data_IF_901284706554
#
_entry.id   IF_901284706554
#
_cell.length_a   1.000
_cell.length_b   1.000
_cell.length_c   1.000
_cell.angle_alpha   90.00
_cell.angle_beta   90.00
_cell.angle_gamma   90.00
#
_symmetry.space_group_name_H-M   'P 1'
#
loop_
_entity.id
_entity.type
_entity.pdbx_description
1 polymer ?
#
# COMPACT_ATOMS: atom_id res chain seq x y z
N UNK A 1 1.97 14.24 17.35
CA UNK A 1 0.92 15.01 16.42
C UNK A 1 2.31 15.58 15.34
N UNK A 2 2.31 14.85 14.01
CA UNK A 2 3.04 14.87 12.97
C UNK A 2 2.86 16.18 12.59
N UNK A 3 4.07 16.73 12.48
CA UNK A 3 3.55 18.22 11.74
C UNK A 3 3.01 18.38 10.28
N UNK A 4 2.00 18.86 10.30
CA UNK A 4 1.17 19.17 8.81
C UNK A 4 1.98 19.14 7.75
N UNK A 5 3.33 20.18 7.73
CA UNK A 5 3.89 20.18 7.22
C UNK A 5 4.79 18.71 6.48
N UNK A 6 5.13 17.62 7.41
CA UNK A 6 5.32 16.70 6.76
C UNK A 6 4.62 15.93 5.56
N UNK A 7 3.23 15.79 5.90
CA UNK A 7 2.06 15.29 5.56
C UNK A 7 2.42 16.07 3.78
N UNK A 8 2.74 17.88 3.56
CA UNK A 8 2.72 17.95 2.25
C UNK A 8 3.78 17.93 1.71
N UNK A 9 5.45 17.91 2.46
CA UNK A 9 6.20 17.49 1.72
C UNK A 9 6.28 16.75 0.99
N UNK A 10 5.40 15.12 1.90
CA UNK A 10 5.98 13.71 0.82
C UNK A 10 4.80 14.58 -0.11
N UNK A 11 3.76 15.07 -0.27
CA UNK A 11 2.41 15.46 -1.27
C UNK A 11 3.29 16.35 -2.62
N UNK A 12 4.41 17.13 -1.75
CA UNK A 12 4.85 18.13 -2.80
C UNK A 12 6.26 17.39 -3.54
N UNK A 13 6.86 16.39 -2.81
CA UNK A 13 8.13 15.62 -3.35
C UNK A 13 7.59 14.65 -4.48
N UNK A 14 6.12 14.06 -4.35
CA UNK A 14 5.06 13.44 -5.28
C UNK A 14 4.42 14.66 -6.04
N UNK A 15 5.12 15.69 -6.63
CA UNK A 15 4.64 16.77 -7.38
C UNK A 15 3.75 15.83 -8.13
N UNK A 16 2.30 16.04 -8.68
CA UNK A 16 1.33 15.53 -9.92
C UNK A 16 2.76 15.39 -11.31
N UNK A 17 3.31 14.90 -11.00
CA UNK A 17 3.45 15.05 -12.79
C UNK A 17 2.20 14.25 -13.47
N UNK A 18 1.50 14.62 -14.43
CA UNK A 18 0.44 14.61 -14.89
C UNK A 18 0.76 13.05 -15.47
N UNK A 19 0.08 12.22 -14.47
CA UNK A 19 -0.19 10.98 -15.19
C UNK A 19 -0.86 10.45 -15.67
N UNK A 20 -1.58 10.42 -17.01
CA UNK A 20 -3.00 10.18 -17.62
C UNK A 20 -3.26 8.48 -17.17
N UNK A 21 -2.16 7.80 -17.26
CA UNK A 21 -2.89 6.09 -16.53
C UNK A 21 -3.31 6.37 -14.81
N UNK A 22 -2.52 6.88 -14.26
CA UNK A 22 -3.21 7.52 -12.59
C UNK A 22 -4.60 8.06 -12.72
N UNK A 23 -4.60 8.92 -13.10
CA UNK A 23 -5.89 9.68 -13.64
C UNK A 23 -7.07 8.66 -13.74
N UNK A 24 -7.22 7.43 -15.04
CA UNK A 24 -7.86 6.76 -15.79
C UNK A 24 -8.09 5.84 -14.51
N UNK A 25 -7.19 5.11 -13.68
CA UNK A 25 -6.84 4.28 -12.29
C UNK A 25 -7.75 4.93 -11.30
N UNK A 26 -7.88 5.85 -10.70
CA UNK A 26 -8.79 6.64 -9.98
C UNK A 26 -10.13 6.74 -10.74
N UNK A 27 -10.18 6.90 -11.76
CA UNK A 27 -11.69 7.15 -12.35
C UNK A 27 -12.62 5.59 -12.14
N UNK A 28 -11.98 4.45 -12.77
CA UNK A 28 -11.90 3.03 -12.33
C UNK A 28 -12.38 2.54 -10.92
N UNK A 29 -11.01 3.15 -10.41
CA UNK A 29 -11.64 2.49 -8.45
C UNK A 29 -12.75 3.00 -8.33
N UNK A 30 -12.90 4.71 -8.22
CA UNK A 30 -13.88 5.33 -7.88
C UNK A 30 -15.74 4.45 -8.63
N UNK A 31 -15.36 3.75 -9.86
CA UNK A 31 -16.73 3.03 -10.03
C UNK A 31 -16.49 1.58 -9.64
N UNK A 32 -15.77 1.03 -9.54
CA UNK A 32 -15.53 -0.14 -8.77
C UNK A 32 -15.92 0.16 -7.17
N UNK A 33 -15.72 0.93 -6.37
CA UNK A 33 -15.82 1.08 -5.32
C UNK A 33 -17.58 1.39 -5.00
N UNK A 34 -17.90 2.18 -5.90
CA UNK A 34 -19.40 2.82 -6.24
C UNK A 34 -20.81 1.78 -6.17
N UNK A 35 -19.76 0.85 -7.16
CA UNK A 35 -20.58 -0.75 -7.88
C UNK A 35 -20.29 -1.67 -6.75
N UNK A 36 -19.50 -2.06 -5.87
CA UNK A 36 -19.07 -2.72 -5.07
C UNK A 36 -18.57 -3.87 -5.67
N UNK A 37 -18.09 -3.71 -7.12
CA UNK A 37 -17.47 -5.04 -7.99
C UNK A 37 -16.73 -4.56 -9.07
N UNK A 38 -15.52 -5.13 -9.35
CA UNK A 38 -14.82 -5.15 -10.53
C UNK A 38 -15.42 -5.53 -12.00
N UNK A 39 -16.52 -6.10 -12.40
CA UNK A 39 -17.07 -6.82 -13.32
C UNK A 39 -17.68 -6.02 -13.88
N UNK A 40 -16.65 -4.70 -14.75
CA UNK A 40 -17.08 -3.76 -15.98
C UNK A 40 -16.05 -4.28 -17.18
N UNK A 41 -16.70 -4.03 -18.68
CA UNK A 41 -15.90 -4.00 -19.76
C UNK A 41 -14.85 -2.67 -19.75
N UNK A 42 -13.88 -2.91 -20.76
CA UNK A 42 -13.18 -2.14 -20.88
C UNK A 42 -13.87 -0.96 -21.68
N UNK A 43 -14.65 -0.59 -22.33
CA UNK A 43 -15.41 0.06 -22.98
C UNK A 43 -16.19 1.14 -21.77
N UNK A 44 -16.67 0.40 -20.71
CA UNK A 44 -17.76 1.50 -19.64
C UNK A 44 -16.32 1.69 -18.83
N UNK A 45 -15.32 0.90 -18.87
CA UNK A 45 -14.02 1.78 -17.92
C UNK A 45 -13.63 2.76 -19.10
N UNK A 46 -13.43 2.77 -19.82
CA UNK A 46 -13.03 4.33 -21.19
C UNK A 46 -13.94 5.20 -21.04
N UNK A 47 -15.42 4.74 -21.18
CA UNK A 47 -16.38 6.00 -21.33
C UNK A 47 -16.47 6.43 -20.01
N UNK A 48 -16.10 5.86 -18.59
CA UNK A 48 -16.43 6.71 -17.33
C UNK A 48 -15.06 7.38 -17.12
N UNK A 49 -13.94 7.28 -17.51
CA UNK A 49 -12.92 7.84 -17.35
C UNK A 49 -12.84 8.66 -18.55
N UNK A 50 -13.34 9.04 -19.56
CA UNK A 50 -13.46 10.17 -20.63
C UNK A 50 -12.66 9.68 -21.49
N UNK A 51 -12.35 8.63 -22.15
CA UNK A 51 -11.15 7.84 -22.92
C UNK A 51 -11.51 7.08 -23.99
N UNK A 52 -10.71 6.87 -25.11
CA UNK A 52 -11.10 5.67 -25.85
C UNK A 52 -10.75 4.45 -25.69
N UNK A 53 -11.44 3.58 -25.78
CA UNK A 53 -10.86 1.97 -25.57
C UNK A 53 -9.69 1.44 -26.28
N UNK A 54 -8.94 2.10 -27.32
CA UNK A 54 -7.88 2.49 -27.83
C UNK A 54 -6.32 2.94 -26.85
N UNK A 55 -6.81 4.29 -26.35
CA UNK A 55 -6.46 4.26 -25.37
C UNK A 55 -6.03 4.66 -23.88
N UNK A 56 -7.25 3.54 -23.45
CA UNK A 56 -7.16 2.45 -22.30
C UNK A 56 -6.11 1.21 -22.42
N UNK A 57 -6.02 0.71 -23.69
CA UNK A 57 -5.47 -0.11 -24.07
C UNK A 57 -3.81 -0.11 -24.18
N UNK A 58 -3.15 1.06 -24.39
CA UNK A 58 -2.32 1.76 -24.39
C UNK A 58 -2.20 1.84 -23.14
N UNK A 59 -2.37 2.37 -22.24
CA UNK A 59 -2.01 2.14 -20.58
C UNK A 59 -1.98 1.25 -19.96
N UNK A 60 -3.18 0.22 -20.24
CA UNK A 60 -3.02 -1.18 -19.46
C UNK A 60 -3.33 -2.23 -20.87
N UNK A 61 -2.29 -3.14 -20.60
CA UNK A 61 -2.51 -4.12 -21.31
C UNK A 61 -3.65 -5.10 -21.25
N UNK A 62 -3.76 -5.43 -20.15
CA UNK A 62 -4.80 -6.18 -19.48
C UNK A 62 -6.19 -5.40 -18.78
N UNK A 63 -6.99 -5.25 -18.99
CA UNK A 63 -8.01 -4.50 -17.83
C UNK A 63 -8.05 -4.07 -16.19
N UNK A 64 -7.50 -6.03 -15.75
CA UNK A 64 -7.51 -5.55 -14.46
C UNK A 64 -5.93 -4.69 -13.99
N UNK A 65 -5.09 -4.75 -15.06
CA UNK A 65 -4.22 -3.80 -14.66
C UNK A 65 -4.28 -2.36 -14.25
N UNK A 66 -5.25 -1.81 -14.68
CA UNK A 66 -6.28 -0.18 -14.04
C UNK A 66 -5.99 -0.04 -12.91
N UNK A 67 -6.14 -1.01 -12.00
CA UNK A 67 -5.71 -1.34 -10.50
C UNK A 67 -4.52 -0.89 -10.00
N UNK A 68 -3.62 -0.74 -10.77
CA UNK A 68 -2.10 -1.13 -10.55
C UNK A 68 -1.18 0.39 -10.17
N UNK A 69 -1.81 1.48 -10.77
CA UNK A 69 -1.62 2.60 -10.34
C UNK A 69 -1.63 3.32 -9.04
N UNK A 70 -2.70 3.05 -9.00
CA UNK A 70 -3.11 3.37 -7.40
C UNK A 70 -2.73 2.83 -6.53
N UNK A 71 -2.50 1.54 -6.57
CA UNK A 71 -2.43 0.56 -5.69
C UNK A 71 -0.77 1.05 -5.19
N UNK A 72 0.39 0.60 -6.47
CA UNK A 72 1.22 1.52 -6.46
C UNK A 72 1.98 2.65 -5.80
N UNK A 73 0.87 3.68 -5.79
CA UNK A 73 0.85 5.11 -5.23
C UNK A 73 0.98 5.06 -3.83
N UNK A 74 0.04 3.72 -2.96
CA UNK A 74 -0.03 3.56 -2.09
C UNK A 74 1.26 2.84 -1.23
N UNK A 75 1.63 2.33 -1.72
CA UNK A 75 2.69 1.20 -1.68
C UNK A 75 4.15 2.52 -1.65
N UNK A 76 4.06 3.41 -2.10
CA UNK A 76 5.43 4.27 -2.23
C UNK A 76 4.91 5.16 -1.18
N UNK A 77 4.11 5.71 -1.15
CA UNK A 77 3.68 6.65 0.63
C UNK A 77 4.38 6.12 1.54
N UNK A 78 3.95 4.78 1.60
CA UNK A 78 4.29 3.87 3.02
C UNK A 78 5.66 3.98 3.12
N UNK A 79 6.41 3.82 1.97
CA UNK A 79 7.45 3.46 2.17
C UNK A 79 8.81 4.81 2.23
N UNK A 80 8.04 6.00 1.60
CA UNK A 80 8.21 7.29 1.59
C UNK A 80 8.09 8.06 2.64
N UNK A 81 7.24 7.21 3.72
CA UNK A 81 6.43 7.99 5.01
C UNK A 81 7.73 7.42 5.87
N UNK A 82 7.80 5.73 6.12
CA UNK A 82 8.54 5.26 6.67
C UNK A 82 10.32 5.96 6.76
N UNK A 83 10.48 6.33 5.36
CA UNK A 83 11.56 6.72 5.48
C UNK A 83 11.60 8.47 5.75
N UNK A 84 11.06 9.26 5.90
CA UNK A 84 10.34 10.50 6.25
C UNK A 84 10.29 10.74 7.93
N UNK A 85 10.59 9.68 8.85
CA UNK A 85 9.56 9.30 10.51
C UNK A 85 11.28 9.67 11.46
N UNK A 86 11.06 10.41 12.08
CA UNK A 86 12.34 10.84 13.03
C UNK A 86 13.30 9.35 12.93
N UNK A 87 14.33 9.52 13.31
CA UNK A 87 15.27 8.80 13.63
C UNK A 87 15.77 8.18 15.44
N UNK A 88 14.61 8.86 15.96
CA UNK A 88 14.50 8.73 17.39
C UNK A 88 13.63 7.59 17.72
N UNK A 89 12.50 7.39 16.66
CA UNK A 89 11.57 6.39 17.06
C UNK A 89 12.36 5.27 16.78
N UNK A 90 11.96 4.35 17.53
CA UNK A 90 11.28 2.70 17.32
C UNK A 90 11.53 2.06 15.82
N UNK A 91 12.22 1.46 14.84
CA UNK A 91 11.87 0.98 13.56
C UNK A 91 10.67 0.44 13.85
N UNK A 92 9.85 -0.45 14.72
CA UNK A 92 8.42 -0.74 14.72
C UNK A 92 7.67 0.08 15.25
N UNK A 93 7.95 1.22 15.73
CA UNK A 93 6.82 2.48 15.90
C UNK A 93 6.76 3.37 14.85
N UNK A 94 8.23 3.73 14.22
CA UNK A 94 8.02 4.30 12.31
C UNK A 94 7.42 3.12 11.52
N UNK A 95 7.61 2.38 11.75
CA UNK A 95 6.78 1.32 10.59
C UNK A 95 4.62 1.21 10.53
N UNK A 96 4.46 1.32 12.10
CA UNK A 96 3.20 1.34 12.58
C UNK A 96 2.52 2.78 11.83
N UNK A 97 3.41 3.87 12.56
CA UNK A 97 2.92 5.44 11.54
C UNK A 97 3.37 5.45 10.58
N UNK A 98 3.92 5.13 10.28
CA UNK A 98 3.85 5.45 8.50
C UNK A 98 3.12 4.50 7.77
N UNK A 99 2.47 2.90 8.50
CA UNK A 99 1.59 2.43 7.86
C UNK A 99 -0.10 3.14 8.43
N UNK A 100 -0.25 3.76 9.45
CA UNK A 100 -1.49 4.36 9.52
C UNK A 100 -1.47 5.44 8.99
N UNK A 101 -0.66 6.10 8.24
CA UNK A 101 -0.50 7.44 7.89
C UNK A 101 -0.96 7.40 6.18
N UNK A 102 -0.27 6.37 5.84
CA UNK A 102 -0.32 5.71 4.62
C UNK A 102 -1.99 5.67 3.55
N UNK A 103 -1.62 5.54 2.70
CA UNK A 103 -3.46 5.21 1.60
C UNK A 103 -3.76 3.64 2.48
N UNK A 104 -2.40 2.73 2.40
CA UNK A 104 -3.18 1.63 3.06
C UNK A 104 -4.12 1.27 4.50
N UNK A 105 -3.21 2.42 4.99
CA UNK A 105 -3.64 2.39 6.71
C UNK A 105 -4.99 3.30 6.26
N UNK A 106 -4.90 4.08 5.62
CA UNK A 106 -6.25 4.65 5.87
C UNK A 106 -7.79 4.24 5.24
N UNK A 107 -8.31 4.65 6.49
CA UNK A 107 -9.84 3.68 6.89
C UNK A 107 -10.63 4.67 6.05
N UNK A 108 -10.89 4.84 4.77
CA UNK A 108 -11.90 5.16 3.85
C UNK A 108 -13.01 3.71 3.17
N UNK A 109 -14.12 4.50 3.32
CA UNK A 109 -14.88 3.17 3.11
C UNK A 109 -14.28 2.55 1.45
N UNK A 110 -13.95 3.52 1.05
CA UNK A 110 -13.59 3.50 -0.43
C UNK A 110 -11.86 2.34 -0.29
N UNK A 111 -11.40 2.72 0.41
CA UNK A 111 -9.86 1.65 0.39
C UNK A 111 -10.67 0.40 1.19
N UNK A 112 -11.24 0.06 1.98
CA UNK A 112 -11.99 -1.01 2.57
C UNK A 112 -13.09 -1.62 1.60
N UNK A 113 -13.81 -1.06 0.82
CA UNK A 113 -14.03 -1.99 -0.86
C UNK A 113 -13.36 -2.42 -1.66
N UNK A 114 -11.59 -1.31 -1.81
CA UNK A 114 -11.09 -1.91 -2.74
C UNK A 114 -10.30 -3.05 -2.44
N UNK A 115 -9.96 -2.81 -0.84
CA UNK A 115 -9.46 -4.12 -0.35
C UNK A 115 -10.03 -5.19 -0.43
N UNK A 116 -11.30 -5.42 -0.35
CA UNK A 116 -12.46 -6.78 -1.02
C UNK A 116 -12.22 -7.09 -2.18
N UNK A 117 -12.67 -6.21 -2.81
CA UNK A 117 -12.43 -6.21 -4.41
C UNK A 117 -11.47 -6.66 -5.12
N UNK A 118 -10.23 -6.66 -4.11
CA UNK A 118 -8.63 -7.11 -4.69
C UNK A 118 -8.41 -8.56 -4.63
N UNK A 119 -9.41 -9.25 -3.85
CA UNK A 119 -9.70 -10.83 -3.15
C UNK A 119 -10.87 -11.26 -4.16
N UNK A 120 -11.86 -10.89 -4.95
CA UNK A 120 -12.80 -10.77 -6.04
C UNK A 120 -12.31 -11.59 -7.11
N UNK A 121 -11.11 -11.64 -7.63
CA UNK A 121 -10.37 -12.52 -8.40
C UNK A 121 -9.36 -13.36 -8.78
N UNK A 122 -8.76 -14.38 -9.01
CA UNK A 122 -7.27 -14.36 -9.02
C UNK A 122 -6.34 -13.75 -10.07
N UNK A 123 -6.88 -13.10 -10.61
CA UNK A 123 -6.06 -11.99 -11.24
C UNK A 123 -5.69 -10.59 -10.73
N UNK A 124 -6.63 -10.05 -9.74
CA UNK A 124 -6.58 -9.14 -9.15
C UNK A 124 -5.65 -9.69 -7.68
N UNK A 125 -5.74 -10.40 -7.35
CA UNK A 125 -5.08 -10.94 -6.39
C UNK A 125 -3.55 -11.53 -6.55
N UNK A 126 -3.98 -11.79 -7.85
CA UNK A 126 -2.07 -11.81 -8.37
C UNK A 126 -1.22 -10.56 -8.55
N UNK A 127 -2.01 -9.64 -8.78
CA UNK A 127 -1.46 -8.22 -9.08
C UNK A 127 -1.35 -7.60 -7.66
N UNK A 128 -1.94 -8.00 -6.68
CA UNK A 128 -1.87 -7.28 -5.12
C UNK A 128 -0.61 -7.76 -4.38
N UNK A 129 -0.16 -9.34 -4.80
CA UNK A 129 0.75 -9.98 -4.57
C UNK A 129 2.05 -9.32 -5.17
N UNK A 130 2.23 -8.76 -6.49
CA UNK A 130 3.02 -8.16 -7.24
C UNK A 130 3.46 -6.82 -6.39
N UNK A 131 2.56 -6.05 -6.28
CA UNK A 131 2.46 -4.99 -5.45
C UNK A 131 3.01 -4.90 -4.19
N UNK A 132 2.87 -5.72 -3.48
CA UNK A 132 3.70 -6.68 -2.28
C UNK A 132 5.03 -7.07 -2.08
N UNK A 133 5.20 -7.54 -2.83
CA UNK A 133 6.69 -8.25 -3.65
C UNK A 133 7.20 -6.89 -4.33
N UNK A 134 7.10 -6.09 -5.16
CA UNK A 134 7.90 -4.62 -5.24
C UNK A 134 7.63 -3.86 -3.74
N UNK A 135 6.55 -3.74 -2.85
CA UNK A 135 6.89 -3.11 -1.59
C UNK A 135 8.08 -3.59 -1.12
N UNK A 136 8.42 -5.16 -0.75
CA UNK A 136 9.49 -5.63 0.09
C UNK A 136 10.70 -4.95 -0.58
N UNK A 137 11.26 -4.78 -1.44
CA UNK A 137 12.51 -4.27 -2.20
C UNK A 137 12.62 -2.67 -1.50
N UNK A 138 11.03 -1.74 -1.92
CA UNK A 138 11.46 -0.85 -1.34
C UNK A 138 11.84 -0.71 0.92
N UNK A 139 11.14 -1.01 1.38
CA UNK A 139 10.87 -1.19 2.09
C UNK A 139 12.07 -1.72 2.56
N UNK A 140 13.10 -2.91 2.12
CA UNK A 140 14.76 -2.90 2.53
C UNK A 140 15.86 -1.76 2.45
N UNK A 141 15.54 -0.93 1.27
CA UNK A 141 16.07 0.38 1.56
C UNK A 141 15.64 1.14 2.61
N UNK A 142 14.39 1.61 3.26
CA UNK A 142 13.90 2.86 4.14
C UNK A 142 14.39 1.56 5.70
N UNK A 143 14.39 0.22 5.70
CA UNK A 143 14.80 0.12 6.79
C UNK A 143 16.37 -0.53 7.06
N UNK A 144 16.80 -0.34 6.12
CA UNK A 144 18.48 -0.57 6.06
C UNK A 144 19.07 0.85 6.53
N UNK A 145 18.64 1.90 5.86
CA UNK A 145 18.97 3.08 6.41
C UNK A 145 18.85 3.40 7.76
N UNK A 146 17.55 3.13 8.50
CA UNK A 146 17.45 3.35 9.93
C UNK A 146 17.82 2.53 11.20
N UNK A 147 18.07 1.00 10.28
CA UNK A 147 18.78 0.51 11.18
C UNK A 147 20.56 0.33 11.39
N UNK A 148 21.20 1.57 9.84
CA UNK A 148 22.53 1.20 9.96
C UNK A 148 23.21 -0.31 9.53
N UNK A 149 21.75 -0.75 8.73
CA UNK A 149 22.46 -2.15 7.86
C UNK A 149 22.51 -1.86 6.53
N UNK A 150 23.05 -2.92 5.77
CA UNK A 150 22.97 -3.13 4.63
C UNK A 150 21.93 -3.87 3.91
N UNK A 151 21.33 -3.27 2.89
CA UNK A 151 19.96 -3.79 2.25
C UNK A 151 20.07 -5.24 2.20
N UNK A 152 21.26 -6.13 1.47
CA UNK A 152 21.07 -7.65 1.45
C UNK A 152 21.41 -7.91 2.78
N UNK A 153 21.59 -7.08 4.00
CA UNK A 153 21.79 -8.03 4.65
C UNK A 153 20.33 -9.08 5.24
N UNK A 154 20.99 -10.22 5.78
CA UNK A 154 19.89 -11.58 6.16
C UNK A 154 18.70 -10.80 6.44
N UNK A 155 19.02 -9.87 7.86
CA UNK A 155 18.43 -9.30 8.72
C UNK A 155 17.56 -8.12 8.22
N UNK A 156 17.66 -7.67 7.46
CA UNK A 156 17.04 -6.39 6.30
C UNK A 156 16.11 -7.19 5.79
N UNK A 157 16.50 -8.17 4.84
CA UNK A 157 15.74 -9.03 4.27
C UNK A 157 14.22 -9.47 4.74
N UNK A 158 14.93 -9.96 5.81
CA UNK A 158 13.50 -11.11 6.90
C UNK A 158 12.81 -9.77 7.43
N UNK A 159 13.22 -8.94 7.73
CA UNK A 159 12.08 -7.51 8.82
C UNK A 159 11.25 -7.57 7.37
N UNK A 160 11.90 -6.72 6.12
CA UNK A 160 10.94 -6.50 5.04
C UNK A 160 9.99 -7.50 4.70
N UNK A 161 10.33 -9.14 4.37
CA UNK A 161 9.37 -10.00 4.10
C UNK A 161 8.30 -9.90 5.28
N UNK A 162 8.98 -9.95 6.45
CA UNK A 162 7.87 -10.26 7.68
C UNK A 162 6.77 -9.13 7.76
N UNK A 163 6.97 -7.33 7.12
CA UNK A 163 6.32 -6.44 7.29
C UNK A 163 5.24 -6.85 6.39
N UNK A 164 5.75 -7.57 5.03
CA UNK A 164 4.51 -7.79 3.75
C UNK A 164 3.97 -8.44 4.10
N UNK A 165 4.09 -9.84 5.51
CA UNK A 165 3.13 -10.53 5.42
C UNK A 165 2.43 -10.42 6.56
N UNK A 166 2.92 -9.43 7.49
CA UNK A 166 1.93 -9.07 8.38
C UNK A 166 0.61 -7.99 7.44
N UNK A 167 1.23 -7.21 6.43
CA UNK A 167 0.41 -6.11 5.77
C UNK A 167 -0.52 -7.45 5.09
N UNK A 168 -0.28 -8.44 4.45
CA UNK A 168 -0.97 -9.01 3.48
C UNK A 168 -2.11 -10.10 4.83
N UNK A 169 -1.80 -10.46 5.80
CA UNK A 169 -2.60 -11.38 7.32
C UNK A 169 -3.49 -10.02 7.50
N UNK A 170 -2.86 -9.00 7.79
CA UNK A 170 -4.04 -7.81 8.41
C UNK A 170 -5.02 -8.12 7.35
N UNK A 171 -4.45 -7.62 6.11
CA UNK A 171 -5.85 -7.12 4.60
C UNK A 171 -6.79 -8.72 5.04
N UNK A 172 -6.26 -9.57 4.85
CA UNK A 172 -7.44 -10.11 4.66
C UNK A 172 -8.27 -11.03 6.12
N UNK A 173 -7.44 -10.27 7.52
CA UNK A 173 -8.11 -10.83 8.66
C UNK A 173 -9.33 -9.19 8.99
N UNK A 174 -9.42 -8.18 8.43
CA UNK A 174 -10.27 -7.25 8.37
C UNK A 174 -11.42 -6.96 8.12
N UNK A 175 -12.29 -6.33 9.67
CA UNK A 175 -13.53 -6.54 9.22
C UNK A 175 -14.14 -5.10 8.44
N UNK A 176 -14.83 -4.81 7.67
CA UNK A 176 -15.19 -3.84 6.91
C UNK A 176 -15.99 -2.85 8.10
N UNK A 177 -16.08 -3.14 9.49
CA UNK A 177 -16.81 -2.39 9.76
C UNK A 177 -16.51 -1.09 10.80
N UNK A 178 -15.44 -0.88 10.76
CA UNK A 178 -13.99 -0.53 11.71
C UNK A 178 -13.16 0.29 11.42
N UNK A 179 -13.36 1.67 10.55
CA UNK A 179 -12.36 2.55 9.99
C UNK A 179 -10.76 2.08 10.29
N UNK A 180 -10.15 2.57 11.46
CA UNK A 180 -9.01 2.05 11.63
C UNK A 180 -8.70 0.38 11.63
N UNK A 181 -9.66 -0.33 10.89
CA UNK A 181 -9.05 -2.01 11.55
C UNK A 181 -8.16 -2.37 11.25
N UNK A 182 -7.64 -1.58 9.24
CA UNK A 182 -6.80 -2.38 8.86
C UNK A 182 -5.20 -1.54 9.52
N UNK A 183 -5.12 -0.48 10.20
CA UNK A 183 -4.11 0.10 11.05
C UNK A 183 -3.62 -0.65 11.86
N UNK A 184 -4.79 -0.84 12.50
CA UNK A 184 -5.06 -1.28 13.90
C UNK A 184 -4.60 -3.08 13.89
N UNK A 185 -4.99 -3.44 12.72
CA UNK A 185 -4.38 -5.20 12.84
C UNK A 185 -3.36 -5.30 12.45
N UNK A 186 -2.89 -4.22 11.67
CA UNK A 186 -1.48 -4.42 10.89
C UNK A 186 -0.07 -3.75 12.77
N UNK A 187 -0.87 -3.27 13.21
CA UNK A 187 0.18 -2.60 14.44
C UNK A 187 0.24 -3.87 15.13
N UNK A 188 -1.31 -4.34 15.58
CA UNK A 188 -1.39 -5.77 16.82
C UNK A 188 -0.47 -6.51 16.06
N UNK A 189 -0.40 -7.17 14.63
CA UNK A 189 0.25 -8.52 14.17
C UNK A 189 1.62 -7.68 14.50
N UNK A 190 2.22 -6.59 14.09
CA UNK A 190 3.11 -6.39 13.88
C UNK A 190 3.89 -6.56 15.25
N UNK A 191 3.44 -5.91 16.10
CA UNK A 191 3.61 -6.30 17.71
C UNK A 191 3.87 -7.80 17.87
N UNK A 192 2.66 -8.53 17.97
CA UNK A 192 3.26 -10.09 18.09
C UNK A 192 4.47 -10.91 16.87
N UNK A 193 4.27 -10.12 16.07
CA UNK A 193 5.65 -11.11 15.50
C UNK A 193 6.61 -10.07 16.27
N UNK A 194 6.42 -8.75 16.26
CA UNK A 194 8.12 -8.32 17.00
C UNK A 194 8.43 -9.29 18.59
N UNK A 195 7.55 -9.40 18.70
CA UNK A 195 7.98 -9.68 20.57
C UNK A 195 8.67 -11.51 20.38
N UNK A 196 8.99 -11.63 19.25
CA UNK A 196 9.36 -12.88 18.86
C UNK A 196 10.27 -13.07 17.92
N UNK A 197 10.56 -12.03 16.88
CA UNK A 197 11.50 -11.39 16.03
C UNK A 197 12.46 -10.59 16.08
N UNK A 198 12.11 -9.65 16.97
CA UNK A 198 13.01 -8.36 16.91
C UNK A 198 13.51 -8.46 18.26
N UNK A 199 13.08 -9.49 19.33
CA UNK A 199 13.71 -8.78 20.85
C UNK A 199 13.37 -9.65 21.81
N UNK A 200 13.70 -10.30 21.99
CA UNK A 200 14.04 -11.08 23.48
C UNK A 200 15.33 -11.64 23.68
N UNK A 201 16.67 -11.10 23.50
CA UNK A 201 17.79 -11.30 24.26
C UNK A 201 17.21 -11.61 26.06
N UNK A 202 16.56 -12.92 26.43
CA UNK A 202 16.57 -13.76 27.28
C UNK A 202 17.91 -13.77 27.93
N UNK A 203 18.61 -13.22 28.23
CA UNK A 203 19.89 -12.57 29.09
C UNK A 203 19.91 -14.42 30.14
#
# INVERSE_FOLDING_TARGET
MVPIQLIRAVEDEAAPSYDPARQVSHAALSLFVKAGTTRFSVKELAEHAGISERTFYRYFPRKEDVVRPVLSAGANQFSALLAARPETESVLDALKAAFALSWWGESTDQAQVLRALMHETDVLRTIWLDIIAETEIRLRVAIAARMGLDEGATRTRLIASVVCAVIRSSASACDSSNPHALADAFARDLDCVAAGLFGVERG
#
